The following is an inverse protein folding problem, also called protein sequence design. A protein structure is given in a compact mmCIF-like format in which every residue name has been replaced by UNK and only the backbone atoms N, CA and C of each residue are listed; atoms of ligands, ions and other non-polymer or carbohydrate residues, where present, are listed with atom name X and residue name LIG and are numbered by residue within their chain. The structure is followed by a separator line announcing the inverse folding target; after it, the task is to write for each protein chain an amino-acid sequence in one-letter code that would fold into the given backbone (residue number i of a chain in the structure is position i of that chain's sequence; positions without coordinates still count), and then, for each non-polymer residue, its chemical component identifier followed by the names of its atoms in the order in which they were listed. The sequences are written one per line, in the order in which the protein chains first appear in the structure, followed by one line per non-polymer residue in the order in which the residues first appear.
data_IF_101271097855
#
_entry.id   IF_101271097855
#
_cell.length_a   1.000
_cell.length_b   1.000
_cell.length_c   1.000
_cell.angle_alpha   90.00
_cell.angle_beta   90.00
_cell.angle_gamma   90.00
#
_symmetry.space_group_name_H-M   'P 1'
#
loop_
_entity.id
_entity.type
_entity.pdbx_description
1 polymer ?
#
# COMPACT_ATOMS: atom_id res chain seq x y z
N UNK A 1 1.27 17.65 7.75
CA UNK A 1 1.25 16.38 6.41
C UNK A 1 1.95 15.54 7.74
N UNK A 2 2.84 15.43 8.76
CA UNK A 2 3.48 15.11 9.76
C UNK A 2 2.28 13.95 10.19
N UNK A 3 1.29 14.29 10.86
CA UNK A 3 -0.26 13.79 10.90
C UNK A 3 -0.83 12.68 9.79
N UNK A 4 -0.40 12.80 8.76
CA UNK A 4 -0.76 11.85 7.74
C UNK A 4 0.36 10.50 7.89
N UNK A 5 1.63 10.84 7.98
CA UNK A 5 3.00 10.02 8.26
C UNK A 5 2.41 8.82 9.79
N UNK A 6 1.54 10.03 11.17
CA UNK A 6 1.37 9.37 12.20
C UNK A 6 0.54 8.29 11.63
N UNK A 7 -0.90 8.56 10.71
CA UNK A 7 -1.66 7.88 10.57
C UNK A 7 -1.57 6.75 9.65
N UNK A 8 -0.85 6.97 8.65
CA UNK A 8 -0.17 6.10 8.07
C UNK A 8 0.91 4.93 8.49
N UNK A 9 1.43 5.23 9.76
CA UNK A 9 2.10 4.12 10.70
C UNK A 9 0.98 3.69 11.23
N UNK A 10 0.30 4.02 12.26
CA UNK A 10 -0.85 3.52 12.71
C UNK A 10 -1.89 2.69 12.30
N UNK A 11 -2.13 2.81 10.83
CA UNK A 11 -2.24 2.19 9.97
C UNK A 11 -1.76 1.07 9.71
N UNK A 12 -0.88 1.03 9.58
CA UNK A 12 0.05 -0.44 8.74
C UNK A 12 0.28 -1.08 9.88
N UNK A 13 0.31 -0.57 11.19
CA UNK A 13 0.25 -1.68 12.54
C UNK A 13 -1.26 -2.12 12.91
N UNK A 14 -2.07 -1.15 12.59
CA UNK A 14 -3.44 -1.83 12.87
C UNK A 14 -3.48 -3.09 11.43
N UNK A 15 -3.36 -2.75 10.51
CA UNK A 15 -3.38 -4.01 9.52
C UNK A 15 -2.74 -4.89 9.54
N UNK A 16 -1.17 -5.08 10.27
CA UNK A 16 -0.80 -6.44 10.60
C UNK A 16 -1.15 -6.92 12.37
N UNK A 17 -1.84 -6.18 12.80
CA UNK A 17 -2.03 -6.61 14.02
C UNK A 17 -3.57 -7.04 14.39
N UNK A 18 -4.41 -6.18 13.23
CA UNK A 18 -5.84 -6.45 13.17
C UNK A 18 -6.21 -7.59 14.05
N UNK A 19 -7.03 -7.37 15.50
CA UNK A 19 -7.12 -8.26 16.33
C UNK A 19 -8.79 -8.46 16.36
N UNK A 20 -9.65 -7.29 15.25
CA UNK A 20 -11.41 -7.62 15.48
C UNK A 20 -11.88 -8.00 14.09
N UNK A 21 -12.74 -8.87 14.11
CA UNK A 21 -13.59 -8.80 12.85
C UNK A 21 -14.59 -7.93 12.83
N UNK A 22 -14.54 -7.35 11.63
CA UNK A 22 -15.73 -5.51 11.36
C UNK A 22 -16.94 -5.90 12.27
N UNK A 23 -17.52 -7.53 12.62
CA UNK A 23 -18.86 -7.69 12.96
C UNK A 23 -18.77 -7.29 14.89
N UNK A 24 -17.71 -7.42 15.08
CA UNK A 24 -17.57 -7.54 16.66
C UNK A 24 -16.91 -6.53 16.68
N UNK A 25 -16.35 -5.53 16.27
CA UNK A 25 -15.65 -4.07 16.36
C UNK A 25 -16.69 -3.30 17.45
N UNK A 26 -15.86 -3.10 18.43
CA UNK A 26 -16.60 -2.18 19.42
C UNK A 26 -16.61 -0.60 18.87
N UNK A 27 -17.41 -0.13 19.26
CA UNK A 27 -17.84 1.25 18.64
C UNK A 27 -16.40 2.36 18.18
N UNK A 28 -15.87 2.48 19.35
CA UNK A 28 -14.58 3.16 19.58
C UNK A 28 -13.81 2.85 18.28
N UNK A 29 -13.52 1.57 18.12
CA UNK A 29 -12.37 0.77 16.95
C UNK A 29 -12.76 1.48 15.62
N UNK A 30 -14.13 1.08 15.14
CA UNK A 30 -15.03 1.65 14.54
C UNK A 30 -14.91 3.22 13.97
N UNK A 31 -14.54 4.10 14.97
CA UNK A 31 -14.71 5.38 14.87
C UNK A 31 -13.50 5.78 14.25
N UNK A 32 -12.32 5.02 15.12
CA UNK A 32 -10.99 5.28 15.08
C UNK A 32 -10.59 4.56 13.40
N UNK A 33 -11.39 3.85 13.51
CA UNK A 33 -11.00 3.23 11.67
C UNK A 33 -11.65 4.16 10.38
N UNK A 34 -12.68 4.89 10.70
CA UNK A 34 -13.16 5.86 9.71
C UNK A 34 -12.34 7.20 9.74
N UNK A 35 -11.25 7.44 10.64
CA UNK A 35 -10.99 8.69 11.54
C UNK A 35 -9.37 7.82 10.08
N UNK A 36 -8.72 6.69 10.25
CA UNK A 36 -7.28 6.05 9.25
C UNK A 36 -8.04 6.48 8.16
N UNK A 37 -8.80 6.10 7.76
CA UNK A 37 -9.84 6.10 6.18
C UNK A 37 -9.33 7.60 5.80
N UNK A 38 -9.87 8.49 6.43
CA UNK A 38 -10.52 9.66 5.88
C UNK A 38 -8.79 10.15 5.80
N UNK A 39 -7.21 10.32 6.49
CA UNK A 39 -6.27 10.34 6.77
C UNK A 39 -5.49 9.66 5.65
N UNK A 40 -5.59 8.59 5.66
CA UNK A 40 -4.96 7.57 4.88
C UNK A 40 -5.12 7.47 3.41
N UNK A 41 -6.43 8.00 2.73
CA UNK A 41 -7.17 8.05 1.27
C UNK A 41 -7.41 9.00 0.98
N UNK A 42 -8.44 9.68 1.68
CA UNK A 42 -9.21 11.06 1.01
C UNK A 42 -7.71 12.68 1.21
N UNK A 43 -7.22 12.19 2.46
CA UNK A 43 -6.21 13.49 2.49
C UNK A 43 -5.41 13.54 1.70
N UNK A 44 -4.32 12.58 1.35
CA UNK A 44 -3.37 12.17 0.08
C UNK A 44 -3.97 12.39 -1.13
N UNK A 45 -5.48 11.98 -1.13
CA UNK A 45 -6.24 12.12 -2.45
C UNK A 45 -5.85 13.67 -2.62
N UNK A 46 -6.18 14.29 -1.90
CA UNK A 46 -6.82 15.95 -1.92
C UNK A 46 -5.65 16.56 -2.48
N UNK A 47 -4.64 16.15 -1.71
CA UNK A 47 -3.12 16.76 -1.90
C UNK A 47 -2.55 16.55 -3.62
N UNK A 48 -2.70 15.43 -3.77
CA UNK A 48 -2.86 15.31 -5.85
C UNK A 48 -3.48 15.94 -6.33
N UNK A 49 -4.51 15.98 -5.95
CA UNK A 49 -5.40 17.18 -6.96
C UNK A 49 -5.59 18.07 -6.80
N UNK A 50 -5.62 18.72 -5.53
CA UNK A 50 -5.62 20.28 -5.79
C UNK A 50 -4.15 20.69 -5.88
N UNK A 51 -3.47 21.11 -6.94
CA UNK A 51 -2.93 21.77 -7.66
C UNK A 51 -2.57 23.49 -7.14
N UNK A 52 -3.60 23.69 -6.78
CA UNK A 52 -4.28 25.17 -6.27
C UNK A 52 -4.03 25.40 -4.99
N UNK A 53 -3.64 24.69 -4.45
CA UNK A 53 -3.57 24.79 -2.78
C UNK A 53 -1.72 24.95 -2.17
N UNK A 54 -1.23 24.69 -3.20
CA UNK A 54 0.01 24.05 -3.18
C UNK A 54 0.51 24.94 -3.87
N UNK A 55 2.19 25.36 -2.83
CA UNK A 55 3.02 26.29 -3.69
C UNK A 55 4.47 25.54 -4.62
N UNK A 56 4.51 26.01 -4.74
CA UNK A 56 6.06 25.99 -6.11
C UNK A 56 6.76 24.40 -5.65
N UNK A 57 7.09 24.72 -4.10
CA UNK A 57 8.00 23.45 -3.48
C UNK A 57 7.14 22.15 -4.02
N UNK A 58 5.91 22.15 -2.97
CA UNK A 58 4.88 21.08 -2.49
C UNK A 58 4.66 20.76 -4.00
N UNK A 59 4.20 21.54 -4.95
CA UNK A 59 4.23 20.69 -6.55
C UNK A 59 5.43 19.95 -7.10
N UNK A 60 6.15 20.34 -6.74
CA UNK A 60 7.59 20.02 -7.86
C UNK A 60 8.17 18.63 -6.46
N UNK A 61 7.40 18.83 -5.16
CA UNK A 61 7.68 16.99 -4.76
C UNK A 61 6.97 16.46 -5.07
N UNK A 62 5.14 16.70 -4.97
CA UNK A 62 4.24 15.56 -5.60
C UNK A 62 4.65 15.30 -7.33
N UNK A 63 5.20 15.83 -8.16
CA UNK A 63 5.45 15.86 -9.18
C UNK A 63 6.69 14.70 -9.44
N UNK A 64 7.40 14.74 -8.05
CA UNK A 64 8.61 13.72 -8.29
C UNK A 64 7.95 12.40 -7.56
N UNK A 65 7.22 12.72 -6.45
CA UNK A 65 6.54 11.57 -5.43
C UNK A 65 5.83 10.84 -6.50
N UNK A 66 4.93 11.07 -7.73
CA UNK A 66 3.78 10.55 -8.37
C UNK A 66 5.33 9.47 -9.71
N UNK A 67 5.99 10.25 -9.65
CA UNK A 67 7.10 9.87 -10.81
C UNK A 67 7.88 8.46 -9.78
N UNK A 68 8.30 8.39 -8.85
CA UNK A 68 8.65 7.34 -7.93
C UNK A 68 7.55 5.93 -8.10
N UNK A 69 6.56 6.41 -7.62
CA UNK A 69 5.21 5.68 -8.33
C UNK A 69 4.99 5.11 -9.37
N UNK A 70 5.32 5.47 -10.20
CA UNK A 70 5.04 5.38 -11.41
C UNK A 70 6.02 4.05 -11.90
N UNK A 71 7.03 4.28 -10.99
CA UNK A 71 8.06 3.22 -11.47
C UNK A 71 7.69 1.94 -10.88
N UNK A 72 7.11 2.58 -8.88
CA UNK A 72 6.88 1.29 -8.62
C UNK A 72 5.45 0.22 -8.90
N UNK A 73 4.78 1.10 -9.43
CA UNK A 73 2.96 0.63 -10.38
C UNK A 73 3.81 -0.08 -11.44
N UNK A 74 4.91 0.27 -12.19
CA UNK A 74 5.40 -0.49 -13.67
C UNK A 74 6.32 -1.91 -13.69
N UNK A 75 6.90 -1.54 -12.27
CA UNK A 75 8.21 -2.82 -11.57
C UNK A 75 7.62 -3.92 -10.32
N UNK A 76 6.31 -3.44 -9.74
CA UNK A 76 6.00 -4.44 -8.60
C UNK A 76 5.27 -4.84 -9.32
N UNK A 77 4.34 -5.01 -10.20
CA UNK A 77 2.87 -6.43 -11.20
C UNK A 77 3.67 -7.24 -11.90
N UNK A 78 4.75 -6.84 -12.64
CA UNK A 78 5.47 -7.47 -13.38
C UNK A 78 6.58 -9.25 -12.29
N UNK A 79 6.98 -8.10 -11.25
CA UNK A 79 7.98 -9.08 -10.22
C UNK A 79 6.94 -10.46 -9.40
N UNK A 80 5.97 -9.42 -8.94
CA UNK A 80 4.57 -10.25 -8.47
C UNK A 80 4.23 -11.44 -9.46
N UNK A 81 4.19 -11.04 -10.90
CA UNK A 81 3.55 -12.39 -11.45
C UNK A 81 4.24 -13.19 -12.64
N UNK A 82 5.40 -12.69 -12.66
CA UNK A 82 6.41 -12.97 -13.48
C UNK A 82 7.51 -14.38 -11.48
N UNK A 83 7.84 -13.53 -10.58
CA UNK A 83 8.56 -14.17 -9.71
C UNK A 83 8.19 -15.02 -9.85
N UNK A 84 6.58 -15.68 -9.02
CA UNK A 84 6.63 -16.44 -8.40
C UNK A 84 6.18 -17.85 -9.76
N UNK A 85 5.97 -17.28 -10.99
CA UNK A 85 5.82 -17.87 -11.75
C UNK A 85 7.29 -18.75 -11.92
N UNK A 86 8.08 -17.69 -12.34
CA UNK A 86 9.33 -18.27 -12.40
C UNK A 86 10.09 -19.53 -11.23
N UNK A 87 9.73 -19.35 -10.12
CA UNK A 87 10.32 -20.00 -8.90
C UNK A 87 9.52 -21.20 -8.97
N UNK A 88 8.02 -21.50 -9.80
CA UNK A 88 7.19 -22.11 -9.37
C UNK A 88 7.84 -23.29 -10.65
N UNK A 89 8.28 -22.72 -12.04
CA UNK A 89 9.07 -23.25 -12.96
C UNK A 89 10.05 -23.97 -12.22
N UNK A 90 11.06 -23.60 -11.45
CA UNK A 90 12.00 -23.97 -10.63
C UNK A 90 12.18 -25.48 -10.05
N UNK A 91 11.04 -24.99 -8.93
CA UNK A 91 10.57 -26.27 -8.31
C UNK A 91 9.77 -27.43 -8.74
N UNK A 92 8.88 -26.84 -9.53
CA UNK A 92 8.19 -28.00 -10.28
C UNK A 92 8.77 -28.95 -11.03
N UNK A 93 10.24 -28.30 -12.33
CA UNK A 93 10.46 -28.98 -12.51
C UNK A 93 11.90 -29.66 -12.49
N UNK A 94 12.46 -29.48 -11.03
CA UNK A 94 13.39 -30.14 -10.38
C UNK A 94 13.19 -31.24 -9.34
N UNK A 95 12.09 -31.31 -9.46
CA UNK A 95 11.58 -32.15 -8.14
C UNK A 95 12.18 -31.70 -6.40
N UNK A 96 12.13 -30.37 -6.58
CA UNK A 96 12.81 -29.73 -5.38
C UNK A 96 11.29 -29.69 -4.57
N UNK A 97 11.27 -29.86 -3.17
CA UNK A 97 10.16 -29.77 -2.18
C UNK A 97 10.12 -27.88 -2.37
N UNK A 98 9.64 -27.66 -2.91
CA UNK A 98 9.41 -25.71 -2.81
C UNK A 98 8.90 -25.70 -1.37
N UNK A 99 10.11 -24.43 -1.08
CA UNK A 99 9.54 -23.68 0.48
C UNK A 99 8.32 -23.27 0.71
N UNK A 100 8.13 -23.89 2.23
CA UNK A 100 6.72 -23.89 2.88
C UNK A 100 6.39 -22.23 2.48
N UNK A 101 7.01 -20.82 3.09
CA UNK A 101 7.19 -19.50 2.35
C UNK A 101 6.67 -19.24 0.79
N UNK A 102 7.14 -20.13 -0.20
CA UNK A 102 6.67 -20.02 -1.29
C UNK A 102 5.59 -20.74 -1.58
N UNK A 103 4.69 -21.66 -1.16
CA UNK A 103 3.86 -22.43 -0.77
C UNK A 103 2.72 -21.57 -0.41
N UNK A 104 2.63 -21.17 1.03
CA UNK A 104 1.42 -20.10 1.67
C UNK A 104 1.89 -18.61 0.26
N UNK A 105 2.31 -18.57 0.11
CA UNK A 105 2.81 -16.82 -1.03
C UNK A 105 1.66 -17.49 -2.31
N UNK A 106 2.20 -18.59 -2.88
CA UNK A 106 1.45 -19.02 -3.62
C UNK A 106 0.03 -19.22 -3.89
N UNK A 107 -0.24 -20.24 -2.66
CA UNK A 107 -1.99 -20.60 -2.17
C UNK A 107 -2.83 -19.02 -1.75
N UNK A 108 -1.60 -18.00 -1.42
CA UNK A 108 -2.67 -16.73 -0.69
C UNK A 108 -2.76 -15.44 -1.75
N UNK A 109 -1.84 -16.12 -3.18
CA UNK A 109 -1.66 -14.95 -3.90
C UNK A 109 -2.67 -15.05 -5.37
N UNK A 110 -2.42 -16.35 -5.33
CA UNK A 110 -2.93 -17.15 -6.98
C UNK A 110 -4.40 -17.81 -6.60
N UNK A 111 -4.38 -18.51 -5.65
CA UNK A 111 -5.70 -19.57 -5.29
C UNK A 111 -6.82 -19.36 -4.40
N UNK A 112 -6.53 -17.97 -3.54
CA UNK A 112 -7.49 -17.15 -3.06
C UNK A 112 -8.46 -16.84 -3.51
N UNK A 113 -10.20 -16.64 -3.17
CA UNK A 113 -10.90 -16.22 -4.02
C UNK A 113 -10.90 -14.71 -3.28
N UNK A 114 -10.70 -14.39 -4.49
CA UNK A 114 -10.29 -12.37 -4.04
C UNK A 114 -11.59 -11.34 -4.40
N UNK A 115 -12.14 -11.24 -3.73
CA UNK A 115 -13.86 -10.29 -4.49
C UNK A 115 -12.96 -8.92 -5.51
N UNK A 116 -13.47 -9.09 -6.03
CA UNK A 116 -12.90 -7.53 -6.67
C UNK A 116 -12.50 -5.95 -6.26
N UNK A 117 -14.11 -6.17 -5.71
CA UNK A 117 -14.08 -4.91 -4.43
C UNK A 117 -13.08 -4.88 -3.42
N UNK A 118 -12.74 -5.78 -3.12
CA UNK A 118 -11.83 -5.84 -2.15
C UNK A 118 -9.70 -5.30 -2.50
N UNK A 119 -10.27 -5.91 -3.72
CA UNK A 119 -9.09 -6.05 -4.76
C UNK A 119 -8.55 -4.22 -4.84
N UNK A 120 -9.71 -3.77 -5.69
CA UNK A 120 -10.36 -2.27 -5.68
C UNK A 120 -9.61 -1.81 -4.51
N UNK A 121 -10.20 -1.95 -3.14
CA UNK A 121 -10.04 -1.20 -2.48
C UNK A 121 -8.46 -0.91 -1.15
N UNK A 122 -7.89 -2.38 -1.07
CA UNK A 122 -6.42 -2.58 -1.20
C UNK A 122 -5.49 -1.70 -1.88
N UNK A 123 -5.38 -1.80 -3.45
CA UNK A 123 -4.79 -0.88 -4.44
C UNK A 123 -4.80 0.27 -4.10
N UNK A 124 -6.13 0.46 -3.97
CA UNK A 124 -6.23 2.04 -3.63
C UNK A 124 -5.70 2.50 -2.53
N UNK A 125 -5.58 2.16 -1.32
CA UNK A 125 -5.18 2.33 -0.13
C UNK A 125 -3.67 2.21 -0.46
N UNK A 126 -3.49 1.08 -0.57
CA UNK A 126 -1.86 1.11 -0.98
C UNK A 126 -1.23 2.13 -1.72
N UNK A 127 -1.80 2.48 -2.70
CA UNK A 127 -1.33 3.88 -3.54
C UNK A 127 -1.25 4.63 -2.45
N UNK A 128 -2.26 5.23 -1.78
CA UNK A 128 -2.61 6.54 -1.18
C UNK A 128 -1.38 6.94 0.06
N UNK A 129 -1.31 4.99 0.89
CA UNK A 129 -0.22 4.83 1.66
C UNK A 129 1.44 4.92 1.10
N UNK A 130 1.53 4.39 0.01
CA UNK A 130 2.68 4.42 -0.61
C UNK A 130 3.09 6.20 -0.97
N UNK A 131 1.98 7.01 -1.70
CA UNK A 131 2.14 8.36 -1.80
C UNK A 131 2.65 9.58 -0.60
N UNK A 132 1.86 8.88 0.45
CA UNK A 132 2.06 9.65 2.03
C UNK A 132 3.56 9.49 2.23
N UNK A 133 3.83 8.35 2.15
CA UNK A 133 5.19 7.37 2.59
C UNK A 133 6.28 8.14 1.70
N UNK A 134 6.33 8.07 0.20
CA UNK A 134 7.32 8.45 -0.78
C UNK A 134 7.32 10.05 -0.87
N UNK A 135 6.14 10.88 -0.66
CA UNK A 135 6.37 12.36 -0.13
C UNK A 135 7.11 12.81 1.17
N UNK A 136 6.84 11.96 2.09
CA UNK A 136 7.26 12.57 3.47
C UNK A 136 8.78 11.99 3.42
N UNK A 137 9.17 11.06 2.43
CA UNK A 137 10.59 10.54 2.18
C UNK A 137 11.58 11.88 1.58
N UNK A 138 11.22 12.04 0.89
CA UNK A 138 11.31 12.67 -0.40
C UNK A 138 11.19 14.98 0.29
N UNK A 139 10.48 14.79 1.29
CA UNK A 139 10.18 16.15 2.00
C UNK A 139 11.33 16.20 3.04
N UNK A 140 11.45 15.00 3.80
CA UNK A 140 12.62 14.65 4.48
C UNK A 140 14.11 14.65 3.80
N UNK A 141 14.37 14.20 2.59
CA UNK A 141 15.92 14.05 1.83
C UNK A 141 15.53 16.00 1.94
N UNK A 142 15.19 16.51 0.93
CA UNK A 142 14.96 17.79 0.62
C UNK A 142 15.61 18.78 2.06
N UNK A 143 15.00 18.61 3.18
CA UNK A 143 15.62 19.07 4.03
C UNK A 143 17.04 19.51 4.87
N UNK A 144 17.41 18.11 4.65
CA UNK A 144 18.84 18.15 4.79
C UNK A 144 20.32 18.41 4.01
#
# INVERSE_FOLDING_TARGET
MDICLFFLVVGLIDWIVSHYDVENAPAWYLAGGLVMIIFNSFVPLFLMVASFMRDDYAEGLVKRSLRVMAYGAALIPPFLLIGPWVLGGIFVNTDLRAPDFYREFYNAFYLSEMRPELVLRRVWFLYMLSFVGIFQFLRWKDSR
#
